data_IF_627348895842
#
_entry.id   IF_627348895842
#
_cell.length_a   1.000
_cell.length_b   1.000
_cell.length_c   1.000
_cell.angle_alpha   90.00
_cell.angle_beta   90.00
_cell.angle_gamma   90.00
#
_symmetry.space_group_name_H-M   'P 1'
#
loop_
_entity.id
_entity.type
_entity.pdbx_description
1 polymer ?
#
# COMPACT_ATOMS: atom_id res chain seq x y z
N UNK A 1 -3.26 6.82 10.42
CA UNK A 1 -4.82 6.37 10.70
C UNK A 1 -5.22 6.88 8.88
N UNK A 2 -6.22 5.80 8.24
CA UNK A 2 -6.27 6.50 6.98
C UNK A 2 -7.55 7.19 6.82
N UNK A 3 -8.76 6.75 7.31
CA UNK A 3 -9.97 7.57 7.81
C UNK A 3 -11.19 7.01 9.47
N UNK A 4 -11.49 8.06 9.84
CA UNK A 4 -13.16 7.22 10.15
C UNK A 4 -13.78 6.58 9.73
N UNK A 5 -14.44 5.25 9.63
CA UNK A 5 -15.71 4.48 9.23
C UNK A 5 -16.94 5.09 9.64
N UNK A 6 -18.09 4.74 9.07
CA UNK A 6 -19.24 5.67 9.49
C UNK A 6 -19.93 5.35 11.11
N UNK A 7 -19.15 4.40 11.81
CA UNK A 7 -19.39 4.50 13.34
C UNK A 7 -18.08 5.05 13.99
N UNK A 8 -17.51 5.86 13.51
CA UNK A 8 -16.31 6.28 13.89
C UNK A 8 -15.13 5.75 14.39
N UNK A 9 -14.96 4.45 13.92
CA UNK A 9 -14.01 3.49 14.16
C UNK A 9 -13.01 3.66 13.50
N UNK A 10 -11.81 4.16 13.94
CA UNK A 10 -10.14 4.50 13.00
C UNK A 10 -9.93 3.13 11.91
N UNK A 11 -10.14 3.16 10.92
CA UNK A 11 -9.37 2.58 10.02
C UNK A 11 -7.80 2.63 9.38
N UNK A 12 -7.53 1.90 9.94
CA UNK A 12 -5.83 1.92 10.08
C UNK A 12 -5.24 2.12 8.80
N UNK A 13 -3.73 2.60 8.38
CA UNK A 13 -3.11 1.84 7.45
C UNK A 13 -1.88 2.00 7.73
N UNK A 14 -0.78 1.07 7.50
CA UNK A 14 0.85 0.69 7.81
C UNK A 14 1.32 0.93 7.03
N UNK A 15 2.43 1.89 6.92
CA UNK A 15 3.99 1.95 6.29
C UNK A 15 4.70 0.87 6.56
N UNK A 16 5.33 -0.02 5.87
CA UNK A 16 6.39 -1.10 5.60
C UNK A 16 7.52 -0.35 4.41
N UNK A 17 8.27 0.07 5.52
CA UNK A 17 10.09 0.04 3.96
C UNK A 17 11.10 0.35 5.28
N UNK A 18 12.35 0.15 4.49
CA UNK A 18 13.34 0.37 4.98
C UNK A 18 13.68 2.04 5.03
N UNK A 19 14.22 2.52 6.13
CA UNK A 19 14.67 4.12 5.92
C UNK A 19 15.92 3.95 4.96
N UNK A 20 15.80 4.73 4.09
CA UNK A 20 16.59 5.82 2.80
C UNK A 20 18.23 5.94 3.27
N UNK A 21 18.30 6.02 5.07
CA UNK A 21 19.81 6.48 4.88
C UNK A 21 20.66 5.41 6.21
N UNK A 22 20.58 4.15 5.28
CA UNK A 22 21.10 3.27 6.54
C UNK A 22 21.96 2.20 5.88
N UNK A 23 22.19 2.14 4.14
CA UNK A 23 23.34 1.36 3.87
C UNK A 23 23.70 2.38 3.06
N UNK A 24 25.02 2.15 2.97
CA UNK A 24 25.93 2.53 1.52
C UNK A 24 25.06 2.20 0.27
N UNK A 25 25.21 3.54 -0.73
CA UNK A 25 25.07 3.72 -1.95
C UNK A 25 25.47 2.26 -2.83
N UNK A 26 24.64 1.04 -3.10
CA UNK A 26 24.85 0.32 -3.84
C UNK A 26 24.84 0.63 -4.96
N UNK A 27 25.41 1.45 -5.87
CA UNK A 27 25.53 1.58 -7.05
C UNK A 27 26.01 0.68 -8.21
N UNK A 28 24.71 -0.26 -9.20
CA UNK A 28 24.70 -1.09 -9.71
C UNK A 28 25.18 -0.35 -11.10
N UNK A 29 26.83 -0.65 -11.67
CA UNK A 29 26.75 -0.55 -12.93
C UNK A 29 26.23 -1.25 -13.84
N UNK A 30 25.49 -0.92 -14.47
CA UNK A 30 24.32 -1.57 -15.87
C UNK A 30 25.37 -0.44 -16.97
N UNK A 31 26.34 -2.07 -17.44
CA UNK A 31 26.92 -1.60 -18.77
C UNK A 31 25.95 -1.65 -19.78
N UNK A 32 25.34 -1.01 -20.99
CA UNK A 32 24.49 -0.64 -21.53
C UNK A 32 25.45 -1.34 -22.72
N UNK A 33 25.19 -2.52 -23.20
CA UNK A 33 25.85 -3.17 -24.02
C UNK A 33 25.13 -2.66 -25.68
N UNK A 34 24.71 -2.02 -26.23
CA UNK A 34 24.23 -1.17 -27.40
C UNK A 34 24.50 0.03 -27.83
N UNK A 35 25.63 0.56 -27.13
CA UNK A 35 26.35 1.64 -28.10
C UNK A 35 27.72 1.42 -27.83
N UNK A 36 28.27 1.06 -29.61
CA UNK A 36 29.25 0.61 -30.17
C UNK A 36 29.93 2.41 -30.48
N UNK A 37 30.24 3.08 -29.24
CA UNK A 37 31.47 3.94 -29.31
C UNK A 37 31.33 5.15 -28.40
N UNK A 38 32.14 5.20 -27.12
CA UNK A 38 32.34 6.26 -26.05
C UNK A 38 31.75 5.70 -24.71
N UNK A 39 32.65 4.90 -23.83
CA UNK A 39 32.53 4.84 -22.57
C UNK A 39 31.92 5.68 -21.44
N UNK A 40 30.59 5.91 -21.68
CA UNK A 40 30.09 6.83 -20.76
C UNK A 40 29.60 6.12 -20.16
N UNK A 41 29.98 5.56 -19.07
CA UNK A 41 29.10 4.99 -17.83
C UNK A 41 28.12 5.64 -16.84
N UNK A 42 27.34 6.07 -17.72
CA UNK A 42 26.23 6.43 -16.91
C UNK A 42 25.74 5.85 -15.69
N UNK A 43 26.03 6.62 -14.78
CA UNK A 43 25.88 6.11 -13.10
C UNK A 43 24.72 6.40 -12.40
N UNK A 44 23.27 5.38 -13.07
CA UNK A 44 21.93 5.58 -12.71
C UNK A 44 21.87 5.42 -10.86
N UNK A 45 21.27 6.46 -10.02
CA UNK A 45 21.27 6.30 -9.04
C UNK A 45 20.14 5.88 -8.98
N UNK A 46 20.18 3.73 -8.62
CA UNK A 46 19.08 3.17 -8.49
C UNK A 46 17.92 3.47 -7.38
N UNK A 47 18.03 3.84 -6.79
CA UNK A 47 17.33 4.67 -5.55
C UNK A 47 16.61 6.21 -5.76
N UNK A 48 16.32 6.69 -6.99
CA UNK A 48 15.43 8.06 -7.60
C UNK A 48 14.02 8.27 -7.17
N UNK A 49 13.27 6.70 -6.82
CA UNK A 49 12.04 6.06 -6.24
C UNK A 49 11.48 4.82 -6.08
N UNK A 50 11.47 4.57 -4.32
CA UNK A 50 10.95 3.21 -4.31
C UNK A 50 9.31 3.13 -5.17
N UNK A 51 8.85 2.03 -4.99
CA UNK A 51 7.71 1.90 -5.85
C UNK A 51 6.96 1.57 -4.51
N UNK A 52 5.27 2.17 -5.12
CA UNK A 52 4.63 2.21 -3.68
C UNK A 52 3.65 0.60 -4.17
N UNK A 53 3.09 -0.09 -2.91
CA UNK A 53 2.46 -1.10 -3.51
C UNK A 53 2.00 -1.25 -2.45
N UNK A 54 0.52 -1.18 -2.66
CA UNK A 54 -1.19 -0.46 -1.76
C UNK A 54 -1.90 -2.31 -1.73
N UNK A 55 -2.00 -2.30 -0.32
CA UNK A 55 -2.81 -4.00 -0.13
C UNK A 55 -4.00 -3.60 0.75
N UNK A 56 -4.95 -3.73 0.45
CA UNK A 56 -5.98 -3.66 1.39
C UNK A 56 -6.60 -4.86 1.81
N UNK A 57 -7.16 -5.59 3.07
CA UNK A 57 -7.78 -6.34 3.20
C UNK A 57 -9.37 -6.14 3.58
N UNK A 58 -10.19 -7.40 3.90
CA UNK A 58 -11.12 -7.45 4.44
C UNK A 58 -12.37 -6.40 4.25
N UNK A 59 -12.26 -6.21 2.88
CA UNK A 59 -13.48 -5.22 1.91
C UNK A 59 -14.58 -5.79 2.40
N UNK A 60 -15.06 -7.28 2.54
CA UNK A 60 -15.83 -7.61 2.51
C UNK A 60 -15.84 -8.73 4.29
N UNK A 61 -16.71 -8.37 5.08
CA UNK A 61 -16.91 -8.68 6.56
C UNK A 61 -16.62 -9.94 7.20
N UNK A 62 -17.15 -10.86 6.19
CA UNK A 62 -17.38 -12.35 6.08
C UNK A 62 -15.79 -12.55 6.07
N UNK A 63 -15.16 -12.48 5.15
CA UNK A 63 -14.01 -13.37 4.24
C UNK A 63 -12.80 -13.08 5.76
N UNK A 64 -12.89 -13.91 6.95
CA UNK A 64 -12.24 -13.65 8.00
C UNK A 64 -10.63 -14.18 7.36
N UNK A 65 -10.77 -15.25 6.33
CA UNK A 65 -8.89 -15.58 5.83
C UNK A 65 -8.19 -14.63 5.61
N UNK A 66 -8.62 -13.45 5.07
CA UNK A 66 -7.96 -11.96 4.49
C UNK A 66 -7.74 -11.67 5.36
N UNK A 67 -7.92 -11.37 7.00
CA UNK A 67 -6.97 -11.00 8.08
C UNK A 67 -6.29 -11.78 7.90
N UNK A 68 -6.37 -13.41 8.57
CA UNK A 68 -5.07 -13.68 8.66
C UNK A 68 -3.84 -14.04 7.52
N UNK A 69 -4.26 -14.02 6.09
CA UNK A 69 -3.11 -13.85 5.46
C UNK A 69 -2.38 -12.28 5.41
N UNK A 70 -3.18 -11.32 5.72
CA UNK A 70 -2.87 -10.32 6.09
C UNK A 70 -1.51 -10.06 7.10
N UNK A 71 -2.41 -10.69 8.29
CA UNK A 71 -0.65 -10.89 9.39
C UNK A 71 -0.25 -11.30 8.94
N UNK A 72 -0.17 -12.55 8.08
CA UNK A 72 1.15 -13.86 7.54
C UNK A 72 1.96 -12.72 7.17
N UNK A 73 1.04 -11.88 5.92
CA UNK A 73 1.51 -10.92 5.07
C UNK A 73 2.92 -9.68 5.77
N UNK A 74 1.82 -8.91 6.69
CA UNK A 74 2.96 -8.31 7.61
C UNK A 74 3.95 -9.01 8.90
N UNK A 75 3.64 -9.90 9.24
CA UNK A 75 5.16 -10.58 9.72
C UNK A 75 6.12 -11.15 8.61
N UNK A 76 5.39 -11.44 7.96
CA UNK A 76 7.03 -11.75 6.92
C UNK A 76 7.30 -10.50 6.78
N UNK A 77 6.71 -9.49 6.01
CA UNK A 77 7.59 -8.23 5.86
C UNK A 77 8.36 -7.54 7.03
N UNK A 78 8.15 -7.63 7.74
CA UNK A 78 9.01 -6.85 9.25
C UNK A 78 9.67 -7.73 9.87
N UNK A 79 10.08 -9.11 9.49
CA UNK A 79 10.69 -10.24 9.37
C UNK A 79 12.33 -10.01 8.85
N UNK A 80 13.09 -10.84 9.50
CA UNK A 80 14.61 -10.17 9.33
C UNK A 80 15.41 -11.22 8.42
N UNK A 81 14.47 -12.05 7.39
CA UNK A 81 14.92 -12.42 5.91
C UNK A 81 15.36 -12.02 5.33
N UNK A 82 16.21 -12.35 4.54
CA UNK A 82 17.05 -11.35 3.63
C UNK A 82 16.24 -11.40 1.86
N UNK A 83 14.90 -11.84 1.78
CA UNK A 83 14.14 -11.42 0.77
C UNK A 83 12.86 -10.56 1.32
N UNK A 84 12.75 -10.29 2.74
CA UNK A 84 12.15 -9.48 3.40
C UNK A 84 12.46 -8.17 3.66
N UNK A 85 13.78 -8.17 3.85
CA UNK A 85 14.77 -6.99 3.79
C UNK A 85 15.03 -6.51 2.44
N UNK A 86 15.40 -6.64 1.22
CA UNK A 86 15.37 -6.45 -0.06
C UNK A 86 14.09 -6.03 -0.45
N UNK A 87 12.74 -6.33 -0.01
CA UNK A 87 11.76 -5.79 -0.26
C UNK A 87 11.60 -4.44 0.36
N UNK A 88 11.54 -3.99 1.19
CA UNK A 88 11.65 -3.28 2.05
C UNK A 88 12.56 -2.05 1.67
N UNK A 89 13.82 -2.60 0.65
CA UNK A 89 14.72 -1.57 0.04
C UNK A 89 14.27 -0.68 -1.07
N UNK A 90 13.13 -1.81 -1.69
CA UNK A 90 12.69 -1.66 -2.53
C UNK A 90 11.48 -1.08 -3.01
N UNK A 91 10.57 -1.14 -2.05
CA UNK A 91 9.57 -0.85 -2.10
C UNK A 91 8.75 -0.33 -0.57
N UNK A 92 7.99 0.78 -1.03
CA UNK A 92 6.99 1.35 0.04
C UNK A 92 5.63 1.16 0.03
N UNK A 93 5.37 -0.18 1.23
CA UNK A 93 3.98 -0.78 1.40
C UNK A 93 3.55 -0.09 1.87
N UNK A 94 1.75 0.11 1.54
CA UNK A 94 0.99 1.04 2.34
C UNK A 94 -0.25 -0.44 2.35
N UNK A 95 -0.70 -0.16 3.79
CA UNK A 95 -1.62 -1.78 3.76
C UNK A 95 -2.32 -1.05 4.70
N UNK A 96 -3.54 -1.40 4.32
CA UNK A 96 -4.60 -1.25 4.75
C UNK A 96 -5.57 -2.59 5.55
N UNK A 97 -5.34 -2.93 6.51
CA UNK A 97 -5.84 -4.26 7.19
C UNK A 97 -7.32 -4.65 7.31
N UNK A 98 -7.54 -4.04 7.34
CA UNK A 98 -9.43 -3.99 7.28
C UNK A 98 -10.09 -2.85 6.86
N UNK A 99 -10.87 -2.98 5.74
CA UNK A 99 -11.28 -1.80 5.23
C UNK A 99 -12.94 -1.46 5.93
N UNK A 100 -13.34 -3.29 5.84
CA UNK A 100 -14.88 -2.98 6.50
C UNK A 100 -14.97 -3.19 7.86
N UNK A 101 -14.37 -2.38 8.57
CA UNK A 101 -13.91 -2.28 10.63
C UNK A 101 -15.42 -2.82 10.77
N UNK A 102 -16.99 -1.79 10.26
CA UNK A 102 -18.35 -1.95 10.86
C UNK A 102 -18.64 -2.76 10.00
N UNK A 103 -18.52 -3.05 9.04
CA UNK A 103 -19.26 -4.76 8.81
C UNK A 103 -18.80 -5.85 9.58
N UNK A 104 -17.61 -5.64 10.08
CA UNK A 104 -16.76 -6.61 10.75
C UNK A 104 -17.68 -6.65 12.17
N UNK A 105 -17.42 -5.97 13.35
CA UNK A 105 -18.14 -5.55 14.60
C UNK A 105 -19.65 -6.19 14.80
N UNK A 106 -20.48 -5.10 12.87
CA UNK A 106 -21.94 -5.73 13.79
C UNK A 106 -22.10 -7.14 13.10
N UNK A 107 -20.90 -7.62 12.32
CA UNK A 107 -21.12 -9.13 12.15
C UNK A 107 -21.65 -9.39 10.96
N UNK A 108 -21.90 -8.71 9.38
CA UNK A 108 -22.08 -8.61 8.34
C UNK A 108 -21.44 -9.31 7.47
N UNK A 109 -21.99 -10.55 6.74
CA UNK A 109 -21.01 -11.36 5.77
C UNK A 109 -20.48 -10.08 4.82
N UNK A 110 -20.97 -9.61 4.36
CA UNK A 110 -20.31 -8.91 3.17
C UNK A 110 -20.71 -7.67 2.70
N UNK A 111 -21.62 -6.44 3.16
CA UNK A 111 -22.08 -5.10 3.34
C UNK A 111 -21.55 -4.57 4.16
N UNK A 112 -20.70 -3.34 4.12
CA UNK A 112 -20.63 -2.12 4.82
C UNK A 112 -22.11 -1.69 6.08
N UNK A 113 -21.76 -0.95 6.94
CA UNK A 113 -22.86 -0.95 7.75
C UNK A 113 -24.00 0.04 7.52
N UNK A 114 -23.77 0.62 5.85
CA UNK A 114 -25.00 1.17 5.41
C UNK A 114 -25.61 -0.03 4.19
N UNK A 115 -25.17 -0.92 4.11
CA UNK A 115 -26.11 -1.71 3.19
C UNK A 115 -25.15 -2.07 2.16
N UNK A 116 -24.10 -1.30 1.74
CA UNK A 116 -23.39 -1.41 0.45
C UNK A 116 -22.20 -2.35 0.73
N UNK A 117 -21.93 -2.91 -0.53
CA UNK A 117 -20.79 -4.18 -0.77
C UNK A 117 -19.48 -2.85 -1.10
N UNK A 118 -19.12 -2.32 -0.63
CA UNK A 118 -17.38 -1.22 -0.73
C UNK A 118 -17.02 -1.72 -1.80
N UNK A 119 -16.70 -2.94 -2.43
CA UNK A 119 -15.87 -3.61 -3.29
C UNK A 119 -16.18 -3.59 -4.57
N UNK A 120 -17.99 -2.54 -5.07
CA UNK A 120 -18.88 -2.26 -5.88
C UNK A 120 -18.61 -0.77 -5.95
N UNK A 121 -18.28 0.04 -4.90
CA UNK A 121 -17.97 1.83 -4.79
C UNK A 121 -16.59 2.36 -5.26
N UNK A 122 -16.05 1.52 -6.16
CA UNK A 122 -14.41 1.99 -6.13
C UNK A 122 -14.91 3.20 -7.49
N UNK A 123 -15.59 2.76 -8.44
CA UNK A 123 -15.80 3.87 -9.54
C UNK A 123 -16.62 5.32 -8.86
N UNK A 124 -17.26 5.24 -8.38
CA UNK A 124 -17.79 6.83 -7.78
C UNK A 124 -18.49 6.09 -6.36
N UNK A 125 -17.60 6.17 -5.46
CA UNK A 125 -17.72 6.46 -3.84
C UNK A 125 -18.15 7.68 -3.55
N UNK A 126 -19.80 7.58 -2.79
CA UNK A 126 -20.22 8.46 -1.88
C UNK A 126 -19.59 8.67 -0.66
N UNK A 127 -18.67 9.75 -0.54
CA UNK A 127 -18.04 10.05 0.98
C UNK A 127 -18.40 10.04 2.56
N UNK A 128 -20.15 9.94 2.29
CA UNK A 128 -20.72 9.84 3.57
C UNK A 128 -21.27 8.47 3.93
N UNK A 129 -21.54 7.59 2.67
CA UNK A 129 -21.88 6.25 2.75
C UNK A 129 -20.45 5.32 2.90
N UNK A 130 -19.61 5.92 1.98
CA UNK A 130 -18.05 4.89 1.75
C UNK A 130 -17.22 5.50 2.11
N UNK A 131 -16.76 6.07 3.08
CA UNK A 131 -15.60 6.80 4.01
C UNK A 131 -14.14 6.25 3.55
N UNK A 132 -14.46 5.17 4.01
CA UNK A 132 -13.08 3.98 3.45
C UNK A 132 -12.52 4.15 2.42
N UNK A 133 -13.26 3.97 1.38
CA UNK A 133 -13.41 3.74 0.08
C UNK A 133 -12.86 5.12 -0.70
N UNK A 134 -13.67 6.14 -0.08
CA UNK A 134 -12.97 7.90 -0.86
C UNK A 134 -11.22 7.68 -0.36
N UNK A 135 -10.87 7.48 1.22
CA UNK A 135 -10.00 7.53 1.66
C UNK A 135 -8.89 7.29 0.84
N UNK A 136 -9.60 5.65 0.60
CA UNK A 136 -8.37 5.17 -0.28
C UNK A 136 -7.48 5.77 -1.86
N UNK A 137 -9.08 6.02 -2.25
CA UNK A 137 -8.67 6.33 -3.67
C UNK A 137 -7.86 7.99 -3.71
N UNK A 138 -8.34 8.25 -2.46
CA UNK A 138 -7.77 9.98 -2.29
C UNK A 138 -5.83 9.50 -2.12
N UNK A 139 -5.70 8.76 -1.20
CA UNK A 139 -4.29 8.00 -0.77
C UNK A 139 -4.09 7.93 -1.67
N UNK A 140 -4.01 7.22 -2.80
CA UNK A 140 -3.76 6.81 -3.66
C UNK A 140 -3.31 7.86 -5.11
N UNK A 141 -4.34 8.97 -5.16
CA UNK A 141 -4.17 9.82 -5.75
C UNK A 141 -3.32 10.50 -5.36
N UNK A 142 -2.90 11.05 -3.70
CA UNK A 142 -1.76 11.48 -3.54
C UNK A 142 -0.47 11.05 -4.24
N UNK A 143 -0.58 9.37 -3.70
CA UNK A 143 0.91 9.11 -3.77
C UNK A 143 1.46 9.25 -5.50
N UNK A 144 0.37 9.12 -6.58
CA UNK A 144 0.22 9.28 -7.57
C UNK A 144 0.31 10.95 -8.42
N UNK A 145 -0.14 11.89 -7.81
CA UNK A 145 0.08 13.14 -8.09
C UNK A 145 0.91 14.34 -7.61
N UNK A 146 0.90 13.85 -6.17
CA UNK A 146 1.47 14.79 -4.93
C UNK A 146 2.91 14.77 -4.90
N UNK A 147 3.41 14.09 -5.68
CA UNK A 147 4.80 13.64 -6.81
C UNK A 147 5.16 14.83 -7.84
N UNK A 148 3.86 15.11 -8.40
CA UNK A 148 4.40 15.60 -9.73
C UNK A 148 4.34 17.34 -9.29
N UNK A 149 6.16 17.55 -9.77
CA UNK A 149 6.27 19.40 -9.47
C UNK A 149 5.34 20.30 -9.70
N UNK A 150 4.28 21.61 -8.92
CA UNK A 150 3.93 21.92 -9.61
C UNK A 150 4.80 23.14 -10.37
#
# INVERSE_FOLDING_TARGET
MLCKSLSGVDVPIITITSRLNSDPLEYNLVKLEEFEDQESMVTIPLYKKKKYIIITGRVHPGESNSSYMMQGFIKYLIGNSFQAKQLRKRVIFKIVPMINVDGVIIGNYRTSMAGNDLNRRYVDPDFRLHPEICAIKNHVSDLIYGELPN
#
